data_IF_903465071781
#
_entry.id   IF_903465071781
#
_cell.length_a   1.000
_cell.length_b   1.000
_cell.length_c   1.000
_cell.angle_alpha   90.00
_cell.angle_beta   90.00
_cell.angle_gamma   90.00
#
_symmetry.space_group_name_H-M   'P 1'
#
loop_
_entity.id
_entity.type
_entity.pdbx_description
1 polymer ?
#
# COMPACT_ATOMS: atom_id res chain seq x y z
N UNK A 1 -3.17 14.04 -24.77
CA UNK A 1 -2.55 14.53 -23.32
C UNK A 1 -3.29 14.43 -22.62
N UNK A 2 -3.18 13.25 -21.42
CA UNK A 2 -3.96 13.35 -20.26
C UNK A 2 -3.14 14.25 -19.06
N UNK A 3 -4.14 15.19 -19.13
CA UNK A 3 -2.95 15.77 -17.75
C UNK A 3 -4.34 15.45 -16.66
N UNK A 4 -3.59 15.22 -15.54
CA UNK A 4 -4.59 14.66 -14.31
C UNK A 4 -4.80 12.84 -13.98
N UNK A 5 -3.78 11.82 -14.65
CA UNK A 5 -3.67 10.54 -14.32
C UNK A 5 -2.21 10.19 -13.23
N UNK A 6 -2.63 10.47 -11.97
CA UNK A 6 -1.83 9.86 -11.14
C UNK A 6 -0.99 8.99 -11.23
N UNK A 7 -0.88 7.94 -12.09
CA UNK A 7 -0.12 6.64 -12.82
C UNK A 7 -0.05 6.22 -13.92
N UNK A 8 1.30 6.59 -14.35
CA UNK A 8 1.56 6.22 -15.95
C UNK A 8 1.28 5.09 -16.37
N UNK A 9 1.32 4.92 -17.60
CA UNK A 9 1.15 3.75 -18.48
C UNK A 9 2.38 2.85 -17.92
N UNK A 10 3.34 3.53 -17.75
CA UNK A 10 4.12 2.17 -17.31
C UNK A 10 4.21 1.44 -15.87
N UNK A 11 3.91 2.24 -15.26
CA UNK A 11 3.26 2.34 -13.66
C UNK A 11 1.80 1.69 -13.94
N UNK A 12 0.78 1.33 -14.25
CA UNK A 12 -0.06 0.75 -14.50
C UNK A 12 0.21 -0.53 -15.22
N UNK A 13 0.84 -1.18 -16.33
CA UNK A 13 1.64 -2.13 -16.75
C UNK A 13 2.46 -3.03 -16.01
N UNK A 14 3.19 -2.48 -14.60
CA UNK A 14 4.02 -3.08 -13.68
C UNK A 14 2.90 -3.39 -12.49
N UNK A 15 1.71 -2.58 -11.94
CA UNK A 15 0.60 -2.77 -11.27
C UNK A 15 0.06 -4.33 -12.07
N UNK A 16 -0.40 -4.32 -13.47
CA UNK A 16 -1.07 -5.05 -14.25
C UNK A 16 -0.59 -6.85 -13.53
N UNK A 17 0.91 -6.35 -14.15
CA UNK A 17 1.71 -7.37 -13.81
C UNK A 17 2.16 -8.06 -12.13
N UNK A 18 2.04 -7.12 -11.29
CA UNK A 18 2.12 -7.43 -10.24
C UNK A 18 0.71 -8.36 -10.01
N UNK A 19 -0.32 -7.81 -9.93
CA UNK A 19 -1.46 -8.11 -9.31
C UNK A 19 -1.77 -9.75 -10.00
N UNK A 20 -1.58 -10.03 -11.09
CA UNK A 20 -1.87 -10.97 -12.28
C UNK A 20 -0.60 -12.42 -11.56
N UNK A 21 0.24 -11.97 -11.49
CA UNK A 21 1.07 -12.81 -10.64
C UNK A 21 0.76 -13.11 -9.33
N UNK A 22 0.41 -12.20 -8.52
CA UNK A 22 -0.09 -12.59 -7.06
C UNK A 22 -1.52 -13.44 -6.89
N UNK A 23 -2.36 -13.14 -7.76
CA UNK A 23 -3.43 -13.37 -7.96
C UNK A 23 -3.20 -15.33 -8.56
N UNK A 24 -2.12 -15.20 -9.94
CA UNK A 24 -2.27 -16.75 -10.46
C UNK A 24 -1.51 -17.60 -8.93
N UNK A 25 -1.02 -16.82 -8.29
CA UNK A 25 -0.23 -17.52 -7.62
C UNK A 25 -1.32 -17.91 -5.76
N UNK A 26 -2.04 -17.31 -6.27
CA UNK A 26 -3.19 -17.39 -4.90
C UNK A 26 -2.42 -16.84 -3.33
N UNK A 27 -1.74 -15.57 -4.03
CA UNK A 27 -1.17 -15.03 -2.69
C UNK A 27 -2.63 -14.30 -2.38
N UNK A 28 -2.11 -14.10 -0.87
CA UNK A 28 -3.30 -12.46 -0.12
C UNK A 28 -2.83 -10.99 -0.24
N UNK A 29 -3.03 -10.56 -0.79
CA UNK A 29 -2.36 -9.30 -0.59
C UNK A 29 -3.22 -7.70 -0.66
N UNK A 30 -3.21 -6.45 -0.59
CA UNK A 30 -3.86 -5.18 -0.57
C UNK A 30 -2.80 -4.40 -1.67
N UNK A 31 -3.31 -3.51 -2.08
CA UNK A 31 -2.33 -2.32 -2.58
C UNK A 31 -3.06 -0.97 -1.31
N UNK A 32 -1.57 -0.56 -0.98
CA UNK A 32 -1.77 0.10 0.14
C UNK A 32 -0.82 1.63 -0.32
N UNK A 33 -0.24 2.09 0.70
CA UNK A 33 0.40 3.88 0.37
C UNK A 33 -0.29 4.39 -0.56
N UNK A 34 0.79 4.86 -1.41
CA UNK A 34 0.09 6.38 -2.33
C UNK A 34 -0.89 5.50 -3.76
N UNK A 35 -0.42 4.67 -3.99
CA UNK A 35 -1.59 4.12 -5.20
C UNK A 35 -3.16 3.41 -4.45
N UNK A 36 -2.94 3.00 -3.53
CA UNK A 36 -4.57 3.16 -2.37
C UNK A 36 -5.16 4.26 -2.73
N UNK A 37 -4.12 5.30 -2.03
CA UNK A 37 -4.87 7.00 -1.59
C UNK A 37 -5.43 7.52 -3.28
N UNK A 38 -4.56 6.93 -4.62
CA UNK A 38 -5.06 7.47 -5.75
C UNK A 38 -6.07 6.68 -6.55
N UNK A 39 -6.35 5.69 -5.81
CA UNK A 39 -7.31 4.23 -6.20
C UNK A 39 -8.95 5.22 -5.04
N UNK A 40 -8.98 5.77 -3.66
CA UNK A 40 -9.96 6.62 -3.40
C UNK A 40 -10.14 7.85 -4.01
N UNK A 41 -9.10 8.29 -4.56
CA UNK A 41 -9.42 9.37 -5.28
C UNK A 41 -8.34 10.76 -4.64
N UNK A 42 -7.36 10.73 -4.53
CA UNK A 42 -6.07 11.37 -4.40
C UNK A 42 -5.32 11.60 -5.85
N UNK A 43 -4.88 12.70 -6.03
CA UNK A 43 -4.25 13.33 -7.05
C UNK A 43 -2.58 13.13 -6.99
N UNK A 44 -2.31 12.71 -5.87
CA UNK A 44 -0.86 12.87 -5.78
C UNK A 44 0.01 12.37 -6.61
N UNK A 45 1.21 12.44 -7.02
CA UNK A 45 1.95 11.65 -8.33
C UNK A 45 2.53 10.44 -7.41
N UNK A 46 2.36 9.64 -8.46
CA UNK A 46 2.72 7.68 -7.65
C UNK A 46 4.43 7.94 -7.79
N UNK A 47 4.52 7.60 -6.77
CA UNK A 47 6.45 7.46 -6.90
C UNK A 47 6.83 6.12 -6.69
N UNK A 48 5.91 5.10 -6.22
CA UNK A 48 6.57 3.71 -5.87
C UNK A 48 4.53 3.06 -5.77
N UNK A 49 4.86 1.80 -6.38
CA UNK A 49 3.80 0.71 -5.98
C UNK A 49 4.12 -0.04 -4.45
N UNK A 50 2.92 0.14 -3.61
CA UNK A 50 3.11 -0.17 -2.19
C UNK A 50 1.79 -1.55 -2.11
N UNK A 51 2.16 -2.33 -1.36
CA UNK A 51 1.96 -3.81 -1.83
C UNK A 51 1.98 -4.50 -0.08
N UNK A 52 1.15 -5.21 0.82
CA UNK A 52 1.04 -5.76 1.58
C UNK A 52 0.88 -6.96 1.72
N UNK A 53 1.17 -8.02 1.77
CA UNK A 53 1.03 -9.39 1.85
C UNK A 53 1.18 -10.25 3.00
N UNK A 54 0.87 -11.26 3.29
CA UNK A 54 1.10 -12.08 4.64
C UNK A 54 2.77 -12.70 4.78
N UNK A 55 2.56 -12.14 5.64
CA UNK A 55 4.22 -12.99 6.67
C UNK A 55 3.95 -14.17 5.48
N UNK A 56 3.44 -15.22 6.31
CA UNK A 56 3.33 -16.75 5.74
C UNK A 56 3.61 -16.93 3.98
N UNK A 57 3.11 -15.57 2.92
CA UNK A 57 3.50 -15.91 1.79
C UNK A 57 5.29 -14.77 1.60
N UNK A 58 5.41 -14.52 1.93
CA UNK A 58 6.38 -13.35 2.00
C UNK A 58 7.64 -14.40 1.22
N UNK A 59 8.40 -15.49 2.09
CA UNK A 59 9.93 -16.24 1.08
C UNK A 59 9.21 -16.64 -0.35
N UNK A 60 7.95 -17.00 -0.47
CA UNK A 60 7.08 -17.37 -2.14
C UNK A 60 7.28 -15.89 -2.94
N UNK A 61 6.64 -14.90 -2.31
CA UNK A 61 6.88 -13.76 -2.95
C UNK A 61 8.05 -13.42 -3.59
N UNK A 62 9.09 -13.78 -2.84
CA UNK A 62 10.58 -13.22 -2.88
C UNK A 62 11.27 -14.09 -3.66
N UNK A 63 10.72 -15.20 -3.66
CA UNK A 63 11.25 -16.27 -5.29
C UNK A 63 10.53 -15.97 -6.48
N UNK A 64 8.82 -15.45 -6.33
CA UNK A 64 8.15 -15.33 -7.50
C UNK A 64 8.71 -13.99 -7.83
N UNK A 65 8.89 -13.51 -7.46
CA UNK A 65 9.79 -11.70 -7.59
C UNK A 65 11.34 -11.60 -8.36
N UNK A 66 12.20 -12.77 -7.65
CA UNK A 66 13.14 -12.63 -7.72
C UNK A 66 14.36 -11.91 -8.67
N UNK A 67 13.96 -12.09 -9.71
CA UNK A 67 14.42 -11.35 -11.20
C UNK A 67 14.25 -9.81 -10.65
N UNK A 68 13.43 -9.30 -10.10
CA UNK A 68 13.28 -7.92 -10.34
C UNK A 68 13.58 -7.16 -8.66
N UNK A 69 13.92 -8.31 -8.05
CA UNK A 69 14.74 -7.76 -6.34
C UNK A 69 15.99 -7.00 -6.51
N UNK A 70 15.86 -5.57 -5.74
CA UNK A 70 16.51 -4.56 -5.17
C UNK A 70 17.35 -4.58 -4.21
N UNK A 71 16.55 -5.21 -3.46
CA UNK A 71 16.76 -5.35 -1.51
C UNK A 71 16.02 -6.79 -1.45
N UNK A 72 16.72 -7.53 -1.15
CA UNK A 72 16.17 -8.79 -0.29
C UNK A 72 15.77 -8.82 0.70
N UNK A 73 14.26 -9.41 1.12
CA UNK A 73 13.24 -9.64 2.31
C UNK A 73 14.04 -9.48 3.80
N UNK A 74 13.79 -8.33 4.32
CA UNK A 74 14.67 -8.03 5.44
C UNK A 74 13.92 -6.90 6.21
N UNK A 75 14.96 -6.73 7.13
CA UNK A 75 14.35 -5.37 7.98
C UNK A 75 14.60 -4.20 7.56
N UNK A 76 12.94 -3.49 7.86
CA UNK A 76 13.78 -1.81 7.14
C UNK A 76 13.11 -0.84 8.29
N UNK A 77 14.05 0.12 8.38
CA UNK A 77 14.04 0.85 9.59
C UNK A 77 14.29 2.45 9.09
N UNK A 78 13.50 3.22 9.10
CA UNK A 78 13.27 4.30 8.32
C UNK A 78 12.45 5.70 9.42
N UNK A 79 12.65 6.84 9.26
CA UNK A 79 12.02 8.17 10.44
C UNK A 79 10.41 7.80 10.37
N UNK A 80 9.90 7.17 9.61
CA UNK A 80 8.42 6.67 9.26
C UNK A 80 8.08 5.41 9.49
N UNK A 81 8.81 4.66 9.64
CA UNK A 81 8.38 3.32 9.80
C UNK A 81 9.04 2.01 10.58
N UNK A 82 8.93 0.47 10.67
CA UNK A 82 9.88 -0.10 10.88
C UNK A 82 9.10 -1.35 10.18
N UNK A 83 9.64 -2.34 9.42
CA UNK A 83 8.93 -3.07 8.39
C UNK A 83 10.14 -4.20 7.94
N UNK A 84 9.44 -5.43 7.38
CA UNK A 84 9.58 -6.45 6.74
C UNK A 84 9.55 -6.17 5.31
N UNK A 85 10.20 -5.44 4.76
CA UNK A 85 10.44 -5.13 3.55
C UNK A 85 10.70 -5.91 2.25
N UNK A 86 10.48 -6.21 1.22
CA UNK A 86 11.15 -6.53 -0.19
C UNK A 86 11.02 -5.73 -1.26
N UNK A 87 11.82 -5.05 -1.55
CA UNK A 87 11.91 -4.23 -2.32
C UNK A 87 12.59 -4.52 -4.04
N UNK A 88 11.80 -4.13 -4.88
CA UNK A 88 11.66 -4.51 -6.17
C UNK A 88 11.81 -3.39 -7.56
N UNK A 89 12.62 -3.28 -8.44
CA UNK A 89 12.23 -2.54 -9.52
C UNK A 89 11.73 -3.60 -10.87
N UNK A 90 11.11 -2.74 -11.75
CA UNK A 90 10.32 -3.09 -12.87
C UNK A 90 10.31 -2.13 -13.85
N UNK A 91 11.49 -1.81 -14.74
CA UNK A 91 11.10 -1.34 -15.64
C UNK A 91 11.92 0.21 -15.02
N UNK A 92 12.45 0.54 -14.04
CA UNK A 92 12.16 1.56 -12.92
C UNK A 92 11.43 1.82 -12.17
N UNK A 93 10.17 1.33 -12.15
CA UNK A 93 9.23 1.42 -11.26
C UNK A 93 9.22 0.98 -9.77
N UNK A 94 9.71 1.53 -9.17
CA UNK A 94 9.67 1.35 -7.67
C UNK A 94 8.39 0.25 -7.08
N UNK A 95 8.80 -0.84 -6.12
CA UNK A 95 7.47 -1.72 -5.64
C UNK A 95 8.44 -1.92 -4.28
N UNK A 96 7.35 -1.69 -3.19
CA UNK A 96 7.83 -1.79 -1.90
C UNK A 96 6.62 -2.76 -0.96
N UNK A 97 7.19 -4.16 -1.23
CA UNK A 97 6.00 -5.37 -0.49
C UNK A 97 6.51 -5.27 0.75
N UNK A 98 5.29 -5.24 1.66
CA UNK A 98 5.87 -4.87 2.86
C UNK A 98 5.05 -6.54 3.52
N UNK A 99 5.62 -6.84 4.71
CA UNK A 99 5.23 -7.99 5.22
C UNK A 99 3.81 -7.09 5.79
N UNK A 100 2.35 -7.37 6.05
CA UNK A 100 1.26 -7.35 6.51
C UNK A 100 1.01 -7.46 8.71
N UNK A 101 2.02 -8.14 8.50
CA UNK A 101 2.13 -8.36 10.41
C UNK A 101 3.47 -8.22 10.62
N UNK A 102 3.81 -7.42 12.34
CA UNK A 102 4.48 -6.73 12.40
C UNK A 102 4.89 -5.52 11.82
N UNK A 103 3.94 -4.75 11.37
CA UNK A 103 4.58 -3.46 11.09
C UNK A 103 4.68 -2.29 11.82
N UNK A 104 5.70 -1.67 12.10
CA UNK A 104 5.54 -0.30 12.94
C UNK A 104 5.91 0.98 11.92
N UNK A 105 4.83 1.67 13.05
CA UNK A 105 5.35 3.47 12.62
C UNK A 105 6.03 4.21 13.92
N UNK A 106 7.15 4.46 13.22
CA UNK A 106 8.11 5.41 13.97
C UNK A 106 7.07 6.81 14.50
N UNK A 107 6.96 6.60 15.69
CA UNK A 107 6.32 8.20 16.45
C UNK A 107 7.14 9.12 17.73
N UNK A 108 6.60 10.20 17.62
CA UNK A 108 7.55 10.78 18.98
C UNK A 108 7.50 9.86 20.34
N UNK A 109 6.20 8.92 20.51
CA UNK A 109 6.35 8.27 21.42
C UNK A 109 6.91 7.08 21.21
N UNK A 110 7.75 6.36 20.05
CA UNK A 110 8.34 5.62 20.18
C UNK A 110 7.45 4.48 18.79
N UNK A 111 8.12 3.33 18.93
CA UNK A 111 7.73 2.47 17.56
C UNK A 111 6.32 2.23 18.16
N UNK A 112 4.88 2.38 17.54
CA UNK A 112 4.31 2.27 17.34
C UNK A 112 3.68 0.65 16.68
N UNK A 113 2.62 0.06 16.72
CA UNK A 113 1.91 -0.78 15.98
C UNK A 113 1.24 -0.60 14.60
N UNK A 114 1.41 -1.11 13.60
CA UNK A 114 0.44 -0.65 12.40
C UNK A 114 -0.32 -2.41 12.45
N UNK A 115 -1.72 -1.66 12.56
CA UNK A 115 -2.53 -3.41 12.72
C UNK A 115 -3.04 -3.45 10.86
N UNK A 116 -2.05 -3.63 10.03
CA UNK A 116 -3.14 -4.05 9.42
C UNK A 116 -3.30 -5.65 8.85
N UNK A 117 -4.73 -5.41 8.37
CA UNK A 117 -5.50 -6.62 8.20
C UNK A 117 -6.05 -6.89 6.67
N UNK A 118 -5.49 -8.33 5.94
CA UNK A 118 -5.49 -8.36 4.58
C UNK A 118 -6.93 -8.25 4.54
N UNK A 119 -7.48 -9.11 5.53
CA UNK A 119 -9.54 -9.32 5.89
C UNK A 119 -10.40 -8.65 5.23
N UNK A 120 -9.58 -7.38 5.70
CA UNK A 120 -10.80 -5.68 5.38
C UNK A 120 -10.23 -5.66 3.98
N UNK A 121 -9.61 -6.02 3.20
CA UNK A 121 -9.23 -5.14 1.99
C UNK A 121 -10.54 -5.22 1.04
N UNK A 122 -10.41 -4.31 -0.02
CA UNK A 122 -11.86 -3.98 -0.29
C UNK A 122 -11.51 -4.74 -1.86
N UNK A 123 -12.38 -5.03 -2.77
CA UNK A 123 -12.10 -4.88 -3.93
C UNK A 123 -12.57 -3.88 -4.69
N UNK A 124 -11.68 -3.72 -5.61
CA UNK A 124 -11.96 -2.37 -6.85
C UNK A 124 -11.41 -2.74 -7.72
N UNK A 125 -11.75 -1.64 -9.38
CA UNK A 125 -11.33 -1.90 -10.23
C UNK A 125 -10.79 -0.57 -10.81
N UNK A 126 -9.54 -0.53 -11.39
CA UNK A 126 -8.38 0.11 -11.43
C UNK A 126 -8.59 0.16 -13.35
N UNK A 127 -9.39 1.25 -13.99
CA UNK A 127 -9.52 0.68 -15.49
C UNK A 127 -9.59 -0.21 -16.21
N UNK A 128 -10.27 -0.90 -15.27
CA UNK A 128 -10.91 -2.15 -16.28
C UNK A 128 -9.93 -3.67 -15.20
N UNK A 129 -8.63 -3.56 -14.37
CA UNK A 129 -7.87 -4.35 -13.62
C UNK A 129 -8.53 -4.06 -12.50
N UNK A 130 -9.15 -5.51 -11.98
CA UNK A 130 -9.86 -5.61 -10.43
C UNK A 130 -8.29 -6.08 -9.42
N UNK A 131 -8.71 -5.54 -8.51
CA UNK A 131 -7.34 -5.82 -7.87
C UNK A 131 -8.13 -5.61 -6.29
N UNK A 132 -7.50 -5.60 -4.87
CA UNK A 132 -7.52 -5.97 -3.61
C UNK A 132 -6.86 -4.53 -3.49
N UNK A 133 -7.44 -3.23 -2.51
CA UNK A 133 -6.84 -2.21 -1.72
C UNK A 133 -7.27 -2.29 -0.28
N UNK A 134 -6.34 -1.75 0.20
CA UNK A 134 -6.62 -1.19 2.14
C UNK A 134 -7.60 -0.18 1.39
N UNK A 135 -8.88 -0.33 2.91
CA UNK A 135 -9.42 0.63 3.53
C UNK A 135 -9.22 1.98 3.30
N UNK A 136 -9.97 2.71 2.90
CA UNK A 136 -9.51 4.14 3.14
C UNK A 136 -9.22 4.89 4.56
N UNK A 137 -9.98 4.40 5.54
CA UNK A 137 -10.23 4.52 6.74
C UNK A 137 -8.79 3.87 7.61
N UNK A 138 -8.33 2.60 6.99
CA UNK A 138 -7.06 1.94 7.24
C UNK A 138 -5.87 3.21 7.02
N UNK A 139 -5.97 3.47 5.64
CA UNK A 139 -4.83 4.46 5.30
C UNK A 139 -4.78 5.27 6.32
N UNK A 140 -6.11 6.18 6.06
CA UNK A 140 -6.05 7.43 7.20
C UNK A 140 -5.33 7.15 9.24
N UNK A 141 -5.90 5.66 9.30
CA UNK A 141 -5.42 5.93 10.88
C UNK A 141 -3.63 5.51 10.83
N UNK A 142 -3.12 4.84 9.87
CA UNK A 142 -1.79 4.46 9.85
C UNK A 142 -1.29 5.98 9.48
N UNK A 143 -1.66 6.46 8.29
CA UNK A 143 -1.06 7.91 8.07
C UNK A 143 -1.15 8.83 9.39
N UNK A 144 -1.73 8.96 10.28
CA UNK A 144 -2.30 9.70 11.05
C UNK A 144 -1.19 9.51 12.29
N UNK A 145 -0.83 7.95 12.50
CA UNK A 145 0.11 7.69 13.47
C UNK A 145 1.97 7.91 12.92
N UNK A 146 2.33 7.83 11.79
CA UNK A 146 3.02 8.28 11.40
C UNK A 146 3.39 9.81 11.26
N UNK A 147 2.46 10.67 11.35
CA UNK A 147 2.19 11.95 11.09
C UNK A 147 2.44 12.66 9.94
N UNK A 148 1.52 12.05 8.91
CA UNK A 148 2.10 12.49 7.50
C UNK A 148 0.71 13.39 7.36
N UNK A 149 0.86 14.69 8.11
CA UNK A 149 -0.02 15.55 8.08
C UNK A 149 -0.96 16.07 6.12
N UNK A 150 0.05 16.24 5.43
CA UNK A 150 -0.07 17.00 4.06
C UNK A 150 -0.93 15.56 3.60
N UNK A 151 -0.75 14.45 3.58
CA UNK A 151 -1.81 13.46 3.69
C UNK A 151 -2.96 13.09 3.78
N UNK A 152 -3.10 13.65 5.14
CA UNK A 152 -4.44 13.78 6.11
C UNK A 152 -5.62 14.40 5.79
N UNK A 153 -5.35 15.61 5.32
CA UNK A 153 -6.30 16.76 4.90
C UNK A 153 -6.95 16.19 3.47
N UNK A 154 -6.39 15.49 2.74
CA UNK A 154 -6.96 14.96 1.72
C UNK A 154 -7.71 13.86 1.56
N UNK A 155 -7.17 13.20 2.76
CA UNK A 155 -7.98 11.74 2.41
C UNK A 155 -8.76 11.50 3.30
N UNK A 156 -9.16 12.51 4.33
CA UNK A 156 -10.26 13.37 5.05
C UNK A 156 -11.44 14.23 4.49
N UNK A 157 -11.03 13.82 3.62
CA UNK A 157 -11.88 14.89 2.66
C UNK A 157 -12.59 14.03 1.68
N UNK A 158 -11.81 12.92 1.02
CA UNK A 158 -12.43 11.89 0.56
C UNK A 158 -13.00 11.40 1.05
N UNK A 159 -12.66 10.70 3.09
CA UNK A 159 -13.59 9.81 3.36
C UNK A 159 -15.07 10.38 3.59
N UNK A 160 -15.19 12.08 3.62
CA UNK A 160 -16.49 12.54 4.11
C UNK A 160 -17.39 12.21 2.76
N UNK A 161 -16.57 12.55 1.64
CA UNK A 161 -17.29 12.84 0.42
C UNK A 161 -18.03 10.84 0.53
N UNK A 162 -17.05 10.09 0.73
CA UNK A 162 -17.60 8.86 0.43
C UNK A 162 -18.16 8.23 1.86
N UNK A 163 -18.94 9.22 2.52
CA UNK A 163 -19.73 8.82 3.85
C UNK A 163 -19.17 7.79 4.88
N UNK A 164 -17.59 7.69 5.42
CA UNK A 164 -17.34 6.89 5.80
C UNK A 164 -17.06 7.83 7.02
N UNK A 165 -17.83 7.14 8.54
CA UNK A 165 -17.65 7.67 9.80
C UNK A 165 -16.27 7.09 10.55
N UNK A 166 -15.51 8.06 10.55
CA UNK A 166 -14.39 8.25 11.04
C UNK A 166 -14.30 8.13 12.74
N UNK A 167 -15.09 8.41 12.86
CA UNK A 167 -15.32 7.93 15.01
C UNK A 167 -15.36 7.06 15.25
N UNK A 168 -16.16 6.12 14.68
CA UNK A 168 -16.63 4.61 14.69
C UNK A 168 -15.18 3.94 14.98
N UNK A 169 -14.42 4.61 14.74
CA UNK A 169 -12.79 3.65 14.21
C UNK A 169 -11.63 4.19 15.46
N UNK A 170 -11.89 5.08 16.52
CA UNK A 170 -11.18 6.22 17.55
C UNK A 170 -11.62 5.20 18.65
N UNK A 171 -12.45 3.82 18.50
CA UNK A 171 -12.54 3.36 19.89
C UNK A 171 -12.59 1.89 20.13
N UNK A 172 -11.97 1.47 18.93
CA UNK A 172 -11.25 -0.09 18.64
C UNK A 172 -10.05 -0.24 18.54
#
# INVERSE_FOLDING_TARGET
MSFGCPVSPLQFAVICQLVSRLEAHQITYQITGGLAGNIHGSEWPLQDIDIDVAAVDMPRVAELFAPYVTEPLGSYVDEEFDLQLLQLSVGGVRIDISQAEEGYGMTSSGRQPITTDLRRRAKTNLWGLELYVQPLEDIIRYKSLIGRSADLKELQSLAREQAIDLRALALA
#
